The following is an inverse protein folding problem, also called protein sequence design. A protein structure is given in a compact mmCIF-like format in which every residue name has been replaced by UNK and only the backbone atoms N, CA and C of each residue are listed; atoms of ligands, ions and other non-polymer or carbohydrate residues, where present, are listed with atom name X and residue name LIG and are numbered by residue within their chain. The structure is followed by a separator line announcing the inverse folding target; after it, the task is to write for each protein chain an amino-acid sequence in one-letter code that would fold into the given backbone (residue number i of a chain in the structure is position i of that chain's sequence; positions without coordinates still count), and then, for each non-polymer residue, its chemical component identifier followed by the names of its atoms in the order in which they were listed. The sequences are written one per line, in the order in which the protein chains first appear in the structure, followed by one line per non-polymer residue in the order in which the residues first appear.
data_IF_762508276967
#
_entry.id   IF_762508276967
#
_cell.length_a   1.000
_cell.length_b   1.000
_cell.length_c   1.000
_cell.angle_alpha   90.00
_cell.angle_beta   90.00
_cell.angle_gamma   90.00
#
_symmetry.space_group_name_H-M   'P 1'
#
loop_
_entity.id
_entity.type
_entity.pdbx_description
1 polymer ?
#
# COMPACT_ATOMS: atom_id res chain seq x y z
N UNK A 1 -6.97 65.39 -47.24
CA UNK A 1 -6.08 64.12 -46.77
C UNK A 1 -6.11 63.61 -45.84
N UNK A 2 -6.86 62.28 -45.43
CA UNK A 2 -6.00 61.07 -44.49
C UNK A 2 -6.20 61.90 -43.24
N UNK A 3 -8.12 61.80 -42.48
CA UNK A 3 -8.18 60.58 -41.34
C UNK A 3 -6.91 60.19 -40.12
N UNK A 4 -7.15 60.43 -38.71
CA UNK A 4 -6.96 59.41 -37.94
C UNK A 4 -8.03 59.69 -36.79
N UNK A 5 -8.77 58.61 -36.26
CA UNK A 5 -9.59 58.71 -35.59
C UNK A 5 -8.98 58.05 -34.21
N UNK A 6 -8.52 59.03 -32.95
CA UNK A 6 -8.22 58.28 -31.62
C UNK A 6 -9.31 58.06 -30.86
N UNK A 7 -9.15 56.73 -31.41
CA UNK A 7 -10.30 55.95 -30.39
C UNK A 7 -9.67 55.20 -29.05
N UNK A 8 -9.72 55.78 -27.86
CA UNK A 8 -9.37 55.13 -26.67
C UNK A 8 -9.52 54.14 -26.61
N UNK A 9 -8.80 53.71 -26.31
CA UNK A 9 -8.77 51.99 -26.13
C UNK A 9 -8.47 51.81 -24.04
N UNK A 10 -9.19 51.68 -23.78
CA UNK A 10 -9.17 51.25 -22.44
C UNK A 10 -9.16 49.80 -22.48
N UNK A 11 -7.81 49.37 -22.08
CA UNK A 11 -7.44 48.13 -22.32
C UNK A 11 -7.36 47.84 -20.56
N UNK A 12 -8.61 47.33 -19.96
CA UNK A 12 -8.44 46.68 -18.89
C UNK A 12 -8.10 45.52 -18.69
N UNK A 13 -6.64 45.26 -18.58
CA UNK A 13 -6.13 43.80 -18.69
C UNK A 13 -6.55 43.73 -17.34
N UNK A 14 -7.30 42.71 -17.17
CA UNK A 14 -7.51 42.28 -15.73
C UNK A 14 -6.20 41.00 -15.78
N UNK A 15 -5.38 40.87 -15.47
CA UNK A 15 -4.51 39.84 -15.44
C UNK A 15 -5.28 39.02 -14.46
N UNK A 16 -5.83 38.15 -14.47
CA UNK A 16 -6.23 36.67 -13.89
C UNK A 16 -4.67 35.80 -14.19
N UNK A 17 -4.35 35.91 -13.24
CA UNK A 17 -3.34 34.52 -12.86
C UNK A 17 -4.30 33.67 -12.69
N UNK A 18 -4.62 32.99 -13.77
CA UNK A 18 -4.77 31.48 -14.08
C UNK A 18 -4.01 31.16 -13.53
N UNK A 19 -3.45 31.00 -12.30
CA UNK A 19 -2.77 29.29 -11.15
C UNK A 19 -3.73 28.32 -12.38
N UNK A 20 -3.61 28.00 -13.42
CA UNK A 20 -3.54 26.42 -13.56
C UNK A 20 -3.09 25.88 -12.30
N UNK A 21 -4.36 25.82 -11.02
CA UNK A 21 -3.80 24.30 -10.79
C UNK A 21 -3.91 23.40 -11.03
N UNK A 22 -2.80 22.41 -11.21
CA UNK A 22 -2.20 21.86 -11.34
C UNK A 22 -3.60 20.79 -11.34
N UNK A 23 -4.09 19.61 -12.28
CA UNK A 23 -4.98 19.47 -11.67
C UNK A 23 -4.54 18.42 -10.14
N UNK A 24 -5.45 18.78 -8.85
CA UNK A 24 -4.97 17.74 -8.12
C UNK A 24 -5.30 16.38 -8.59
N UNK A 25 -4.38 16.02 -9.15
CA UNK A 25 -4.52 14.44 -9.28
C UNK A 25 -5.24 13.24 -8.34
N UNK A 26 -6.51 12.72 -8.29
CA UNK A 26 -6.80 12.08 -7.14
C UNK A 26 -6.00 11.55 -6.58
N UNK A 27 -5.73 11.23 -5.29
CA UNK A 27 -4.92 10.19 -4.47
C UNK A 27 -5.01 8.81 -5.33
N UNK A 28 -4.31 8.28 -6.40
CA UNK A 28 -4.69 7.07 -7.27
C UNK A 28 -3.80 6.31 -6.70
N UNK A 29 -3.83 5.78 -5.17
CA UNK A 29 -4.66 4.56 -5.46
C UNK A 29 -3.50 3.61 -5.43
N UNK A 30 -2.95 3.35 -4.35
CA UNK A 30 -1.41 2.38 -4.33
C UNK A 30 -1.94 0.65 -4.45
N UNK A 31 -3.37 0.48 -5.18
CA UNK A 31 -3.79 -0.84 -5.46
C UNK A 31 -2.99 -1.32 -6.51
N UNK A 32 -2.69 -0.44 -8.08
CA UNK A 32 -2.16 -0.90 -8.98
C UNK A 32 -0.84 -0.96 -8.69
N UNK A 33 -0.44 -1.14 -7.53
CA UNK A 33 1.20 -1.30 -7.46
C UNK A 33 0.91 -3.00 -7.70
N UNK A 34 -0.18 -3.56 -6.82
CA UNK A 34 0.24 -4.94 -6.72
C UNK A 34 -1.03 -5.70 -8.04
N UNK A 35 -0.06 -6.68 -8.18
CA UNK A 35 -1.23 -8.09 -9.28
C UNK A 35 -2.32 -8.39 -8.21
N UNK A 36 -3.15 -7.67 -8.11
CA UNK A 36 -3.99 -8.27 -7.06
C UNK A 36 -4.82 -9.05 -7.84
N UNK A 37 -5.16 -10.25 -7.21
CA UNK A 37 -6.73 -10.84 -7.40
C UNK A 37 -8.32 -10.33 -7.65
N UNK A 38 -8.60 -10.19 -8.74
CA UNK A 38 -9.86 -9.24 -8.66
C UNK A 38 -10.97 -9.79 -8.10
N UNK A 39 -11.93 -9.99 -7.34
CA UNK A 39 -12.86 -10.44 -6.57
C UNK A 39 -14.05 -11.17 -7.57
N UNK A 40 -14.34 -12.20 -7.83
CA UNK A 40 -15.20 -12.67 -8.84
C UNK A 40 -16.54 -13.19 -7.76
N UNK A 41 -17.63 -13.12 -7.41
CA UNK A 41 -18.48 -13.88 -6.40
C UNK A 41 -18.85 -14.90 -6.93
N UNK A 42 -18.70 -15.59 -8.55
CA UNK A 42 -18.79 -17.01 -8.57
C UNK A 42 -17.63 -18.07 -8.55
N UNK A 43 -16.55 -17.38 -8.25
CA UNK A 43 -15.40 -18.08 -8.03
C UNK A 43 -15.05 -18.10 -6.56
N UNK A 44 -14.86 -16.08 -5.64
CA UNK A 44 -14.25 -16.04 -4.29
C UNK A 44 -15.51 -16.02 -3.77
N UNK A 45 -15.42 -16.57 -2.12
CA UNK A 45 -15.88 -16.17 -1.41
C UNK A 45 -15.69 -15.15 -0.63
N UNK A 46 -14.80 -14.88 -0.29
CA UNK A 46 -13.83 -14.00 0.65
C UNK A 46 -12.17 -13.71 0.26
N UNK A 47 -11.72 -12.44 -0.31
CA UNK A 47 -10.33 -12.12 0.03
C UNK A 47 -10.09 -11.10 1.33
N UNK A 48 -9.25 -11.51 1.73
CA UNK A 48 -8.36 -10.23 2.18
C UNK A 48 -7.09 -10.05 2.30
N UNK A 49 -6.66 -8.87 2.23
CA UNK A 49 -5.05 -8.21 2.47
C UNK A 49 -4.38 -7.64 3.26
N UNK A 50 -3.55 -7.99 3.10
CA UNK A 50 -2.19 -6.98 4.10
C UNK A 50 -1.37 -6.18 3.48
N UNK A 51 -1.33 -4.89 3.15
CA UNK A 51 -0.55 -4.46 2.51
C UNK A 51 0.49 -3.38 3.56
N UNK A 52 1.62 -4.07 3.79
CA UNK A 52 2.53 -2.97 4.15
C UNK A 52 3.40 -1.44 3.02
N UNK A 53 2.68 -0.74 3.33
CA UNK A 53 3.10 0.32 2.57
C UNK A 53 2.60 -0.07 1.14
N UNK A 54 3.74 0.11 0.00
CA UNK A 54 3.71 -0.22 -1.23
C UNK A 54 4.80 -1.15 -1.76
N UNK A 55 5.14 -1.83 -0.67
CA UNK A 55 5.89 -2.82 -1.21
C UNK A 55 6.31 -4.15 -0.63
N UNK A 56 5.29 -4.33 0.13
CA UNK A 56 4.48 -5.49 0.33
C UNK A 56 3.09 -5.77 1.06
N UNK A 57 2.49 -6.87 0.20
CA UNK A 57 1.52 -7.26 0.45
C UNK A 57 0.81 -8.98 0.71
N UNK A 58 0.24 -9.66 1.53
CA UNK A 58 -0.12 -10.41 1.95
C UNK A 58 -1.63 -10.77 1.18
N UNK A 59 -1.81 -11.51 0.44
CA UNK A 59 -3.61 -11.44 -0.27
C UNK A 59 -3.77 -13.09 0.40
N UNK A 60 -4.59 -13.41 1.17
CA UNK A 60 -5.61 -14.78 1.22
C UNK A 60 -7.12 -14.91 0.80
N UNK A 61 -7.20 -15.75 -0.25
CA UNK A 61 -8.30 -16.52 -0.63
C UNK A 61 -8.79 -17.19 -0.09
N UNK A 62 -10.00 -17.22 0.04
CA UNK A 62 -11.32 -18.12 0.62
C UNK A 62 -12.02 -18.63 -0.81
N UNK A 63 -11.76 -18.88 -2.03
CA UNK A 63 -12.84 -19.32 -2.94
C UNK A 63 -14.21 -20.50 -2.20
N UNK A 64 -15.23 -20.33 -2.95
CA UNK A 64 -16.17 -21.40 -2.60
C UNK A 64 -16.32 -23.15 -2.93
N UNK A 65 -16.78 -23.64 -1.51
CA UNK A 65 -16.42 -25.42 -1.47
C UNK A 65 -14.85 -25.00 -0.60
N UNK A 66 -14.77 -24.07 0.07
CA UNK A 66 -13.67 -24.28 1.25
C UNK A 66 -11.89 -24.67 0.76
N UNK A 67 -11.92 -23.76 -0.08
CA UNK A 67 -10.04 -24.03 -0.73
C UNK A 67 -9.65 -22.84 -0.40
N UNK A 68 -8.61 -22.56 -0.11
CA UNK A 68 -7.89 -21.75 0.56
C UNK A 68 -6.39 -21.44 -0.01
N UNK A 69 -5.83 -20.26 -0.85
CA UNK A 69 -5.12 -19.69 -1.30
C UNK A 69 -4.02 -18.58 -0.57
N UNK A 70 -2.99 -18.33 -1.09
CA UNK A 70 -2.71 -17.15 -0.21
C UNK A 70 -1.08 -16.93 -1.38
N UNK A 71 -0.79 -15.91 -1.60
CA UNK A 71 0.42 -14.78 -2.07
C UNK A 71 1.02 -13.90 -1.28
N UNK A 72 2.54 -13.96 -1.06
CA UNK A 72 3.04 -12.66 -0.75
C UNK A 72 3.75 -12.06 -1.67
N UNK A 73 3.26 -10.83 -2.30
CA UNK A 73 3.45 -9.91 -3.16
C UNK A 73 4.77 -9.06 -2.58
N UNK A 74 6.29 -9.09 -3.27
CA UNK A 74 7.20 -8.11 -3.23
C UNK A 74 7.56 -6.80 -3.37
N UNK A 75 7.59 -5.94 -4.01
CA UNK A 75 7.50 -4.79 -4.64
C UNK A 75 8.77 -4.38 -4.78
N UNK A 76 9.04 -3.47 -5.57
CA UNK A 76 10.10 -2.51 -5.49
C UNK A 76 9.98 -1.58 -7.04
N UNK A 77 10.58 -0.51 -6.97
CA UNK A 77 10.50 0.59 -8.37
C UNK A 77 12.31 0.42 -8.93
N UNK A 78 12.44 0.62 -9.96
CA UNK A 78 13.83 0.97 -9.87
C UNK A 78 13.53 3.03 -10.19
N UNK A 79 14.36 3.58 -10.29
CA UNK A 79 14.26 4.88 -9.87
C UNK A 79 16.01 5.54 -10.90
N UNK A 80 15.72 6.77 -10.99
CA UNK A 80 16.68 7.68 -11.72
C UNK A 80 17.27 8.33 -10.62
N UNK A 81 18.03 8.73 -10.51
CA UNK A 81 19.04 9.91 -9.79
C UNK A 81 18.23 11.27 -9.61
N UNK A 82 16.72 11.40 -9.71
CA UNK A 82 15.87 12.23 -9.61
C UNK A 82 14.81 11.51 -9.32
N UNK A 83 15.17 10.46 -8.57
CA UNK A 83 14.06 10.14 -7.91
C UNK A 83 13.04 9.16 -8.53
N UNK A 84 12.76 9.67 -9.61
CA UNK A 84 11.65 9.12 -10.48
C UNK A 84 11.35 7.75 -10.61
N UNK A 85 10.32 7.06 -10.23
CA UNK A 85 9.76 6.03 -10.12
C UNK A 85 9.92 5.59 -12.20
N UNK A 86 10.51 4.29 -12.45
CA UNK A 86 10.51 4.11 -13.82
C UNK A 86 9.95 2.90 -14.10
N UNK A 87 10.51 1.55 -13.40
CA UNK A 87 10.15 0.22 -13.42
C UNK A 87 9.23 -0.64 -12.07
N UNK A 88 8.70 -0.91 -12.33
CA UNK A 88 7.93 -1.85 -11.15
C UNK A 88 9.26 -3.17 -11.51
N UNK A 89 9.56 -3.79 -10.66
CA UNK A 89 9.68 -5.00 -10.18
C UNK A 89 8.76 -6.00 -9.24
N UNK A 90 8.27 -6.92 -9.28
CA UNK A 90 7.54 -7.76 -8.52
C UNK A 90 8.42 -9.21 -8.44
N UNK A 91 8.03 -9.91 -7.12
CA UNK A 91 8.25 -11.40 -6.89
C UNK A 91 6.76 -11.66 -5.80
N UNK A 92 6.07 -12.75 -6.68
CA UNK A 92 4.55 -13.34 -6.15
C UNK A 92 5.55 -14.63 -5.71
N UNK A 93 5.28 -14.98 -4.34
CA UNK A 93 5.67 -16.01 -3.59
C UNK A 93 4.06 -16.94 -3.23
N UNK A 94 4.01 -18.10 -3.81
CA UNK A 94 2.95 -18.95 -3.13
C UNK A 94 2.97 -19.13 -1.65
N UNK A 95 1.86 -18.93 -1.16
CA UNK A 95 1.73 -19.45 0.52
C UNK A 95 1.12 -20.51 0.19
N UNK A 96 1.80 -21.85 1.07
CA UNK A 96 1.30 -23.02 1.38
C UNK A 96 -0.33 -23.24 1.54
N UNK A 97 -1.21 -23.82 0.92
CA UNK A 97 -2.70 -23.54 0.99
C UNK A 97 -2.89 -24.23 2.75
N UNK A 98 -2.13 -24.83 3.25
CA UNK A 98 -2.75 -25.16 4.68
C UNK A 98 -2.49 -23.76 4.94
N UNK A 99 -1.07 -22.99 5.18
CA UNK A 99 -1.02 -21.89 6.06
C UNK A 99 -1.58 -20.98 5.42
N UNK A 100 -2.38 -20.80 4.60
CA UNK A 100 -3.34 -19.50 3.79
C UNK A 100 -4.91 -20.51 5.11
N UNK A 101 -4.96 -21.68 4.68
CA UNK A 101 -6.32 -21.41 5.71
C UNK A 101 -6.32 -21.07 6.97
N UNK A 102 -4.64 -21.36 7.68
CA UNK A 102 -4.62 -21.17 9.25
C UNK A 102 -4.53 -19.50 9.43
N UNK A 103 -3.79 -18.90 8.25
CA UNK A 103 -3.85 -17.56 8.52
C UNK A 103 -5.97 -17.03 8.49
N UNK A 104 -6.37 -17.24 7.20
CA UNK A 104 -7.69 -16.99 7.55
C UNK A 104 -8.44 -17.57 8.38
N UNK A 105 -8.54 -18.34 9.22
CA UNK A 105 -8.92 -19.08 10.09
C UNK A 105 -8.41 -17.59 11.54
N UNK A 106 -7.67 -17.42 11.50
CA UNK A 106 -7.20 -16.53 13.28
C UNK A 106 -7.51 -15.72 12.21
N UNK A 107 -7.82 -15.09 11.50
CA UNK A 107 -8.40 -13.72 10.94
C UNK A 107 -9.84 -13.35 10.85
N UNK A 108 -10.70 -14.49 10.81
CA UNK A 108 -11.69 -14.33 11.40
C UNK A 108 -12.32 -14.68 12.81
N UNK A 109 -11.15 -15.23 13.88
CA UNK A 109 -10.86 -15.43 15.00
C UNK A 109 -11.42 -14.06 15.51
N UNK A 110 -10.50 -13.50 14.90
CA UNK A 110 -10.56 -11.94 15.52
C UNK A 110 -10.91 -10.78 14.91
N UNK A 111 -11.93 -11.35 13.84
CA UNK A 111 -12.76 -10.58 13.20
C UNK A 111 -12.68 -9.60 12.59
N UNK A 112 -11.60 -9.59 11.64
CA UNK A 112 -10.62 -9.27 10.62
C UNK A 112 -11.56 -7.76 9.79
N UNK A 113 -12.99 -8.78 9.47
CA UNK A 113 -13.76 -7.93 8.56
C UNK A 113 -14.19 -6.33 9.30
N UNK A 114 -14.06 -6.32 10.23
CA UNK A 114 -14.55 -5.40 11.69
C UNK A 114 -13.66 -4.86 12.16
N UNK A 115 -12.79 -4.52 11.84
CA UNK A 115 -11.33 -3.46 12.40
C UNK A 115 -11.81 -2.24 11.81
N UNK A 116 -12.15 -1.50 12.17
CA UNK A 116 -12.55 0.14 12.08
C UNK A 116 -11.08 0.74 11.74
N UNK A 117 -11.47 1.65 10.53
CA UNK A 117 -10.22 2.93 10.54
C UNK A 117 -9.95 3.22 11.41
N UNK A 118 -8.18 3.58 11.42
CA UNK A 118 -7.56 4.67 12.71
C UNK A 118 -8.10 5.75 12.50
N UNK A 119 -8.83 6.31 11.67
CA UNK A 119 -9.38 7.55 11.85
C UNK A 119 -10.66 7.44 12.72
N UNK A 120 -11.56 6.66 13.02
CA UNK A 120 -12.53 6.31 13.62
C UNK A 120 -12.07 5.95 15.05
N UNK A 121 -11.04 5.26 15.57
CA UNK A 121 -10.15 5.05 16.93
C UNK A 121 -9.77 6.04 17.54
N UNK A 122 -10.48 6.38 18.64
CA UNK A 122 -10.04 7.43 19.93
C UNK A 122 -8.50 6.97 20.22
N UNK A 123 -7.95 7.92 20.25
CA UNK A 123 -6.24 7.46 20.58
C UNK A 123 -5.84 6.42 19.38
N UNK A 124 -6.22 6.53 18.28
CA UNK A 124 -4.79 6.10 17.04
C UNK A 124 -4.18 6.96 16.44
N UNK A 125 -3.32 6.77 16.59
CA UNK A 125 -2.14 7.73 15.88
C UNK A 125 -2.09 7.74 14.06
N UNK A 126 -2.52 9.43 14.15
CA UNK A 126 -2.50 9.62 12.45
C UNK A 126 -1.81 10.63 11.94
N UNK A 127 -1.36 10.83 10.71
CA UNK A 127 -0.61 12.04 10.11
C UNK A 127 0.88 11.79 10.25
N UNK A 128 1.67 10.93 10.91
CA UNK A 128 2.87 10.47 10.95
C UNK A 128 3.66 9.82 9.47
N UNK A 129 4.93 10.88 9.04
CA UNK A 129 5.71 10.51 7.92
C UNK A 129 6.05 8.89 8.23
N UNK A 130 5.79 8.08 8.09
CA UNK A 130 6.21 6.86 7.90
C UNK A 130 5.66 5.56 7.44
N UNK A 131 5.53 4.46 7.80
CA UNK A 131 4.92 3.35 7.32
C UNK A 131 3.59 3.01 7.76
N UNK A 132 2.20 2.79 6.71
CA UNK A 132 0.97 2.53 6.78
C UNK A 132 0.70 1.57 6.03
N UNK A 133 -0.04 0.54 7.19
CA UNK A 133 -0.74 -1.23 7.08
C UNK A 133 -1.82 -0.55 6.58
N UNK A 134 -2.17 -1.18 5.37
CA UNK A 134 -3.51 -1.41 4.63
C UNK A 134 -4.11 -2.76 5.28
N UNK A 135 -5.19 -2.79 6.14
CA UNK A 135 -5.82 -3.74 5.57
C UNK A 135 -7.49 -4.15 4.70
N UNK A 136 -7.37 -4.65 3.62
CA UNK A 136 -8.67 -4.98 2.83
C UNK A 136 -9.25 -5.75 3.06
N UNK A 137 -10.44 -6.15 2.87
CA UNK A 137 -11.17 -7.00 2.84
C UNK A 137 -12.70 -6.77 1.33
N UNK A 138 -12.30 -8.12 0.83
CA UNK A 138 -13.39 -7.97 -0.32
C UNK A 138 -14.12 -9.75 -0.53
N UNK A 139 -15.93 -9.16 -0.28
CA UNK A 139 -17.18 -10.15 -0.14
C UNK A 139 -17.98 -9.95 -0.89
N UNK A 140 -18.90 -10.25 -1.23
CA UNK A 140 -19.81 -10.40 -2.24
C UNK A 140 -21.01 -9.09 -2.15
N UNK A 141 -20.19 -8.80 -0.01
CA UNK A 141 -21.32 -7.74 0.37
C UNK A 141 -20.63 -6.49 1.07
N UNK A 142 -19.19 -6.67 1.01
CA UNK A 142 -18.24 -5.66 1.51
C UNK A 142 -16.85 -5.64 0.48
N UNK A 143 -16.82 -4.44 0.30
CA UNK A 143 -15.31 -3.65 -0.13
C UNK A 143 -15.13 -2.60 0.74
N UNK A 144 -13.75 -3.33 1.45
CA UNK A 144 -13.46 -1.89 2.60
C UNK A 144 -12.15 -1.97 2.49
N UNK A 145 -10.96 -1.24 2.66
CA UNK A 145 -9.86 -1.04 3.07
C UNK A 145 -9.49 -0.12 4.07
N UNK A 146 -9.17 -0.55 5.23
CA UNK A 146 -8.87 0.71 6.29
C UNK A 146 -7.19 0.65 6.67
N UNK A 147 -6.50 1.98 7.06
CA UNK A 147 -5.31 2.25 7.43
C UNK A 147 -4.72 2.28 9.02
N UNK A 148 -3.53 1.93 8.74
CA UNK A 148 -2.99 2.33 10.13
C UNK A 148 -1.62 2.47 10.21
N UNK A 149 -1.48 3.50 10.47
CA UNK A 149 -0.08 4.33 10.44
C UNK A 149 0.72 4.23 11.55
N UNK A 150 2.35 3.42 11.65
CA UNK A 150 3.38 3.72 12.22
C UNK A 150 2.14 2.26 13.17
N UNK A 151 1.53 0.96 12.74
CA UNK A 151 1.42 0.13 13.16
C UNK A 151 2.06 -0.49 14.45
N UNK A 152 3.26 -1.08 13.99
CA UNK A 152 4.42 -1.65 14.86
C UNK A 152 4.71 -0.50 15.78
N UNK A 153 5.58 0.66 15.34
CA UNK A 153 6.10 0.87 16.31
C UNK A 153 5.58 1.51 18.15
N UNK A 154 6.80 1.04 18.66
CA UNK A 154 6.39 1.22 20.03
C UNK A 154 6.74 2.49 21.06
N UNK A 155 7.28 3.30 19.52
CA UNK A 155 7.95 4.69 19.72
C UNK A 155 6.12 5.95 19.69
N UNK A 156 5.27 5.51 18.87
CA UNK A 156 4.24 6.29 18.39
C UNK A 156 3.35 5.80 19.75
N UNK A 157 3.49 4.74 19.96
CA UNK A 157 2.39 3.85 20.75
C UNK A 157 2.74 3.59 22.39
N UNK A 158 3.19 4.22 23.19
CA UNK A 158 4.10 3.86 24.24
C UNK A 158 3.04 3.61 25.37
N UNK A 159 1.78 4.25 25.32
CA UNK A 159 0.87 3.62 26.95
C UNK A 159 -0.51 3.74 26.02
N UNK A 160 -1.60 3.32 26.61
CA UNK A 160 -2.68 3.75 26.20
C UNK A 160 -2.76 3.01 24.88
N UNK A 161 -2.75 1.88 24.39
CA UNK A 161 -2.99 1.52 23.30
C UNK A 161 -4.13 1.18 23.03
N UNK A 162 -4.46 1.63 21.82
CA UNK A 162 -6.55 1.37 21.31
C UNK A 162 -6.37 -0.17 21.29
N UNK A 163 -7.50 -1.01 21.98
CA UNK A 163 -7.58 -2.43 21.28
C UNK A 163 -7.98 -2.86 20.15
N UNK A 164 -8.36 -1.96 18.94
CA UNK A 164 -8.48 -1.83 17.67
C UNK A 164 -6.98 -1.95 17.05
N UNK A 165 -6.23 -0.97 17.36
CA UNK A 165 -4.58 -1.24 17.34
C UNK A 165 -3.90 -2.27 17.78
N UNK A 166 -4.28 -3.13 19.03
CA UNK A 166 -3.29 -4.38 19.24
C UNK A 166 -4.33 -5.44 18.56
N UNK A 167 -5.40 -5.34 18.32
CA UNK A 167 -6.05 -6.21 17.30
C UNK A 167 -5.16 -6.20 15.78
N UNK A 168 -4.86 -5.29 15.34
CA UNK A 168 -4.34 -5.10 13.69
C UNK A 168 -3.21 -5.39 14.59
N UNK A 169 -2.25 -5.24 15.15
CA UNK A 169 -0.92 -5.83 15.51
C UNK A 169 -0.86 -7.04 15.41
N UNK A 170 -2.04 -8.12 16.11
CA UNK A 170 -1.82 -9.44 16.07
C UNK A 170 -2.22 -10.14 14.40
N UNK A 171 -2.84 -9.65 13.95
CA UNK A 171 -2.60 -9.57 12.36
C UNK A 171 -1.36 -10.09 12.09
N UNK A 172 -0.34 -9.03 12.19
CA UNK A 172 0.92 -8.88 11.71
C UNK A 172 1.66 -9.96 12.18
N UNK A 173 1.44 -10.15 14.07
CA UNK A 173 2.10 -11.92 14.42
C UNK A 173 1.99 -12.82 13.91
N UNK A 174 0.24 -13.09 13.25
CA UNK A 174 -0.21 -14.17 12.96
C UNK A 174 0.85 -14.79 11.68
N UNK A 175 0.72 -13.49 10.60
CA UNK A 175 1.81 -13.51 9.48
C UNK A 175 2.79 -13.96 9.67
N UNK A 176 4.02 -13.29 10.80
CA UNK A 176 4.96 -13.06 11.06
C UNK A 176 5.40 -14.63 11.49
N UNK A 177 4.63 -15.11 12.50
CA UNK A 177 4.81 -16.55 12.98
C UNK A 177 4.68 -17.39 11.69
N UNK A 178 4.32 -17.49 10.77
CA UNK A 178 4.48 -18.53 9.83
C UNK A 178 5.40 -17.88 8.51
N UNK A 179 5.39 -16.56 8.48
CA UNK A 179 6.80 -16.20 7.59
C UNK A 179 7.64 -14.74 8.10
N UNK A 180 8.64 -14.47 8.28
CA UNK A 180 9.10 -13.16 8.32
C UNK A 180 8.71 -12.29 7.51
N UNK A 181 8.15 -11.09 7.31
CA UNK A 181 8.10 -10.12 6.38
C UNK A 181 9.13 -9.67 6.02
N UNK A 182 9.90 -9.17 6.76
CA UNK A 182 10.88 -8.50 6.66
C UNK A 182 12.17 -9.24 5.63
N UNK A 183 12.17 -10.72 6.48
CA UNK A 183 13.49 -11.47 5.74
C UNK A 183 13.21 -11.58 4.38
N UNK A 184 11.59 -12.11 3.98
CA UNK A 184 11.30 -12.13 2.37
C UNK A 184 11.75 -11.06 1.87
N UNK A 185 11.00 -9.68 2.15
CA UNK A 185 11.63 -8.56 1.51
C UNK A 185 13.32 -8.42 1.54
N UNK A 186 13.75 -8.36 2.51
CA UNK A 186 15.36 -8.53 2.39
C UNK A 186 15.87 -9.73 1.78
N UNK A 187 15.69 -10.65 1.23
CA UNK A 187 15.96 -11.57 0.58
C UNK A 187 15.95 -11.13 -1.02
N UNK A 188 14.28 -10.90 -1.46
CA UNK A 188 14.15 -10.25 -2.60
C UNK A 188 14.79 -8.79 -3.07
N UNK A 189 15.14 -7.68 -2.27
CA UNK A 189 15.63 -6.75 -2.45
C UNK A 189 17.26 -7.48 -2.63
N UNK A 190 17.98 -7.98 -2.00
CA UNK A 190 18.99 -8.70 -1.88
C UNK A 190 19.84 -9.10 -2.96
N UNK A 191 18.81 -9.48 -3.97
CA UNK A 191 18.91 -10.35 -5.35
C UNK A 191 18.93 -9.38 -6.71
N UNK A 192 18.24 -8.41 -6.09
CA UNK A 192 18.24 -7.40 -6.95
C UNK A 192 19.38 -6.83 -8.08
N UNK A 193 19.39 -7.00 -9.66
CA UNK A 193 21.08 -6.75 -9.92
C UNK A 193 21.69 -5.06 -9.40
N UNK A 194 22.57 -4.52 -9.85
CA UNK A 194 22.99 -3.29 -10.27
C UNK A 194 22.32 -2.73 -10.39
N UNK A 195 21.61 -1.19 -9.68
CA UNK A 195 20.94 -0.43 -9.78
C UNK A 195 20.51 0.49 -8.39
N UNK A 196 19.22 1.35 -9.07
CA UNK A 196 19.11 2.40 -8.14
C UNK A 196 17.52 1.82 -7.74
N UNK A 197 17.01 1.66 -6.58
CA UNK A 197 16.02 1.63 -6.42
C UNK A 197 15.14 2.29 -5.75
N UNK A 198 13.83 2.47 -5.57
CA UNK A 198 13.04 2.81 -4.76
C UNK A 198 11.80 2.11 -3.59
N UNK A 199 11.24 1.66 -2.60
CA UNK A 199 10.19 1.73 -2.03
C UNK A 199 9.57 2.33 -1.04
N UNK A 200 8.42 2.87 -0.38
CA UNK A 200 8.47 3.81 0.13
C UNK A 200 9.00 5.27 0.03
N UNK A 201 9.77 5.81 0.84
CA UNK A 201 10.67 6.78 0.75
C UNK A 201 11.91 6.42 0.94
N UNK A 202 12.19 5.34 0.88
CA UNK A 202 13.47 4.35 0.96
C UNK A 202 14.15 4.10 -0.42
N UNK A 203 15.29 4.86 -0.43
CA UNK A 203 16.18 4.46 -1.69
C UNK A 203 17.41 3.58 -1.54
N UNK A 204 17.80 2.74 -2.37
CA UNK A 204 19.16 1.47 -2.42
C UNK A 204 19.77 2.13 -3.77
N UNK A 205 20.67 1.71 -3.37
CA UNK A 205 21.78 1.63 -4.35
C UNK A 205 22.39 0.07 -3.91
N UNK A 206 22.14 -0.71 -5.57
CA UNK A 206 22.95 -1.99 -5.36
C UNK A 206 24.21 -1.56 -5.99
N UNK A 207 25.71 -1.82 -5.36
CA UNK A 207 26.81 -1.70 -6.20
C UNK A 207 26.93 -3.05 -7.02
N UNK A 208 27.38 -3.42 -8.18
CA UNK A 208 27.84 -4.93 -8.45
C UNK A 208 28.79 -5.40 -7.27
N UNK A 209 29.11 -6.55 -7.36
CA UNK A 209 30.18 -7.35 -7.20
C UNK A 209 31.47 -7.13 -8.41
N UNK A 210 32.41 -6.49 -7.75
CA UNK A 210 33.66 -6.62 -8.63
C UNK A 210 34.68 -7.73 -8.91
N UNK A 211 33.73 -8.71 -9.67
CA UNK A 211 34.27 -10.31 -10.28
C UNK A 211 35.45 -9.73 -10.21
N UNK A 212 36.47 -10.17 -9.34
CA UNK A 212 38.53 -9.87 -9.59
C UNK A 212 38.51 -10.88 -10.98
#
# INVERSE_FOLDING_TARGET
MKKIISILFILNTISSLTFAQEPQEPQEFWEWEFEMTQFDSLIHEKIYRVSIENNQQVELIKLKKGVYKGHLNNVIWTTNKKEIRKKRISQIISIPDSIAEKLFRNFEIINFERIPDCEKIDGCKIGFDGETTFFSTETKKMNQTVSFWELTSDYYYTDNIPKEVLIARKIMKFINAEFSLEEQFNIFINRLPHGRYIYGSIIIMKKGKKVW
#
